data_IF_790801685617
#
_entry.id   IF_790801685617
#
_cell.length_a   1.000
_cell.length_b   1.000
_cell.length_c   1.000
_cell.angle_alpha   90.00
_cell.angle_beta   90.00
_cell.angle_gamma   90.00
#
_symmetry.space_group_name_H-M   'P 1'
#
loop_
_entity.id
_entity.type
_entity.pdbx_description
1 polymer ?
#
# COMPACT_ATOMS: atom_id res chain seq x y z
N UNK A 1 10.62 1.29 10.98
CA UNK A 1 9.42 1.91 11.19
C UNK A 1 8.49 1.37 10.79
N UNK A 2 7.14 1.68 11.37
CA UNK A 2 5.42 1.27 11.05
C UNK A 2 5.25 1.56 9.96
N UNK A 3 4.41 0.78 9.04
CA UNK A 3 3.76 1.05 7.85
C UNK A 3 1.98 1.30 8.16
N UNK A 4 1.69 2.06 7.95
CA UNK A 4 0.13 2.71 7.68
C UNK A 4 -0.59 2.92 6.80
N UNK A 5 -1.65 2.21 6.43
CA UNK A 5 -3.02 2.44 5.87
C UNK A 5 -2.90 4.18 5.61
N UNK A 6 -3.10 5.24 4.35
CA UNK A 6 -3.40 6.07 4.03
C UNK A 6 -4.15 6.59 4.06
N UNK A 7 -5.47 5.83 3.72
CA UNK A 7 -6.95 5.68 3.64
C UNK A 7 -7.24 4.41 4.14
N UNK A 8 -8.92 3.98 4.50
CA UNK A 8 -9.79 2.83 4.63
C UNK A 8 -9.89 2.31 3.26
N UNK A 9 -10.07 0.72 3.25
CA UNK A 9 -9.92 -0.39 1.75
C UNK A 9 -9.66 -1.58 2.06
N UNK A 10 -9.91 -1.82 0.95
CA UNK A 10 -9.84 -3.52 0.84
C UNK A 10 -8.38 -3.77 0.30
N UNK A 11 -7.53 -5.07 0.89
CA UNK A 11 -6.51 -5.50 0.25
C UNK A 11 -6.39 -6.04 -0.94
N UNK A 12 -6.24 -5.46 -1.87
CA UNK A 12 -6.17 -5.78 -3.44
C UNK A 12 -5.87 -6.96 -3.84
N UNK A 13 -4.13 -6.54 -3.31
CA UNK A 13 -2.94 -7.48 -3.59
C UNK A 13 -1.89 -7.44 -2.77
N UNK A 14 -1.16 -8.43 -2.49
CA UNK A 14 0.04 -8.68 -1.21
C UNK A 14 0.58 -9.85 -2.00
N UNK A 15 2.34 -9.30 -2.09
CA UNK A 15 2.91 -9.79 -2.22
C UNK A 15 3.98 -10.15 -1.63
N UNK A 16 4.94 -11.05 -2.00
CA UNK A 16 6.38 -11.62 -0.82
C UNK A 16 7.53 -11.48 -1.60
N UNK A 17 7.53 -11.49 -2.70
CA UNK A 17 8.91 -11.50 -3.56
C UNK A 17 8.79 -11.13 -4.91
N UNK A 18 8.58 -9.32 -5.66
CA UNK A 18 8.38 -9.21 -6.40
C UNK A 18 9.72 -8.92 -6.42
N UNK A 19 10.38 -9.40 -7.85
CA UNK A 19 11.76 -8.62 -8.57
C UNK A 19 12.27 -7.40 -7.97
N UNK A 20 10.98 -6.51 -8.38
CA UNK A 20 11.19 -5.15 -7.99
C UNK A 20 11.27 -4.67 -6.53
N UNK A 21 9.19 -4.92 -6.67
CA UNK A 21 9.08 -4.12 -5.25
C UNK A 21 8.96 -4.95 -3.95
N UNK A 22 9.68 -5.84 -4.09
CA UNK A 22 9.62 -6.94 -3.15
C UNK A 22 8.23 -7.21 -2.81
N UNK A 23 8.47 -7.06 -1.14
CA UNK A 23 7.51 -7.71 -0.41
C UNK A 23 6.18 -6.41 -0.47
N UNK A 24 5.00 -6.17 -0.99
CA UNK A 24 4.31 -4.91 -0.80
C UNK A 24 3.21 -5.97 -0.82
N UNK A 25 2.13 -4.59 -0.71
CA UNK A 25 0.65 -4.18 -0.44
C UNK A 25 -0.03 -3.45 -1.33
N UNK A 26 -0.77 -3.76 -1.97
CA UNK A 26 -1.78 -2.99 -2.60
C UNK A 26 -3.52 -2.64 -1.66
N UNK A 27 -4.23 -1.68 -1.82
CA UNK A 27 -5.16 -1.37 -0.78
C UNK A 27 -6.15 -0.50 -2.04
N UNK A 28 -7.02 -0.90 -2.26
CA UNK A 28 -8.24 -0.55 -3.37
C UNK A 28 -9.10 0.31 -2.22
N UNK A 29 -9.20 1.88 -2.19
CA UNK A 29 -9.89 2.50 -1.40
C UNK A 29 -11.70 2.66 -2.10
N UNK A 30 -12.61 3.42 -1.04
CA UNK A 30 -13.92 3.07 -1.61
C UNK A 30 -14.17 4.13 -2.75
N UNK A 31 -13.24 5.45 -2.91
CA UNK A 31 -13.32 6.44 -3.81
C UNK A 31 -12.65 5.82 -5.10
N UNK A 32 -12.22 4.26 -5.27
CA UNK A 32 -11.41 3.86 -6.41
C UNK A 32 -10.44 3.56 -6.15
N UNK A 33 -8.74 4.56 -5.70
CA UNK A 33 -7.80 5.34 -5.59
C UNK A 33 -7.44 3.75 -5.31
N UNK A 34 -5.79 3.60 -5.97
CA UNK A 34 -5.19 2.69 -5.38
C UNK A 34 -4.45 3.09 -4.48
N UNK A 35 -3.41 2.33 -3.42
CA UNK A 35 -2.50 2.83 -2.87
C UNK A 35 -1.44 1.91 -2.94
N UNK A 36 -0.04 1.94 -3.11
CA UNK A 36 0.97 0.82 -3.10
C UNK A 36 2.00 1.00 -1.65
N UNK A 37 2.37 -0.16 -1.23
CA UNK A 37 3.39 0.19 -0.11
C UNK A 37 4.43 -0.99 -0.23
N UNK A 38 5.62 -0.71 -1.06
CA UNK A 38 6.58 -1.76 -1.46
C UNK A 38 8.12 -1.68 -0.83
N UNK A 39 8.44 -2.67 -0.55
CA UNK A 39 10.17 -3.11 -0.18
C UNK A 39 9.74 -3.01 1.46
N UNK A 40 8.92 -4.04 1.76
CA UNK A 40 8.44 -4.01 3.01
C UNK A 40 9.29 -4.94 3.43
N UNK A 41 9.65 -5.39 4.90
CA UNK A 41 9.95 -6.45 5.58
C UNK A 41 9.07 -7.17 5.93
N UNK A 42 7.80 -6.60 6.58
CA UNK A 42 6.53 -7.52 7.12
C UNK A 42 5.61 -6.99 6.51
N UNK A 43 4.75 -7.75 5.92
CA UNK A 43 3.06 -7.63 5.78
C UNK A 43 2.62 -8.27 6.88
N UNK A 44 1.34 -7.80 7.51
CA UNK A 44 0.32 -7.75 8.71
C UNK A 44 -0.80 -8.04 8.34
N UNK A 45 -1.24 -8.17 7.06
CA UNK A 45 -2.00 -8.28 6.12
C UNK A 45 -2.40 -9.30 5.36
N UNK A 46 -3.41 -9.63 4.57
CA UNK A 46 -3.45 -10.94 3.44
C UNK A 46 -4.75 -10.18 2.84
N UNK A 47 -4.65 -10.69 1.82
CA UNK A 47 -6.17 -9.85 0.66
C UNK A 47 -7.63 -10.61 1.14
N UNK A 48 -7.73 -11.78 1.87
CA UNK A 48 -8.82 -12.47 2.48
C UNK A 48 -8.42 -12.74 4.05
N UNK A 49 -9.79 -12.45 4.71
CA UNK A 49 -9.30 -12.85 6.18
C UNK A 49 -10.79 -14.15 6.39
N UNK A 50 -10.63 -14.95 7.01
CA UNK A 50 -11.74 -16.07 7.54
C UNK A 50 -12.54 -15.12 8.85
N UNK A 51 -13.53 -14.88 8.98
CA UNK A 51 -13.96 -14.58 10.21
C UNK A 51 -14.67 -15.59 10.96
N UNK A 52 -15.26 -15.47 12.58
CA UNK A 52 -15.20 -16.72 13.58
C UNK A 52 -16.77 -17.61 12.99
N UNK A 53 -17.39 -16.87 12.12
CA UNK A 53 -18.79 -17.71 11.58
C UNK A 53 -17.90 -18.73 10.59
N UNK A 54 -16.64 -18.96 9.87
CA UNK A 54 -15.87 -19.41 9.04
C UNK A 54 -16.27 -18.76 7.42
N UNK A 55 -16.52 -17.59 7.33
CA UNK A 55 -16.70 -17.20 6.10
C UNK A 55 -15.39 -16.13 5.98
N UNK A 56 -15.33 -16.28 4.60
CA UNK A 56 -14.18 -16.11 3.74
C UNK A 56 -14.58 -14.46 3.28
N UNK A 57 -14.02 -13.32 3.66
CA UNK A 57 -14.16 -11.94 3.03
C UNK A 57 -13.19 -11.19 2.78
N UNK A 58 -13.18 -9.95 2.05
CA UNK A 58 -11.80 -9.66 1.57
C UNK A 58 -11.06 -9.03 2.82
N UNK A 59 -9.96 -8.79 3.16
CA UNK A 59 -9.57 -8.37 4.36
C UNK A 59 -9.77 -6.75 3.93
N UNK A 60 -10.30 -5.74 5.15
CA UNK A 60 -10.63 -4.44 5.18
C UNK A 60 -9.29 -4.12 6.20
N UNK A 61 -9.36 -2.45 5.75
CA UNK A 61 -8.19 -1.57 6.84
C UNK A 61 -8.83 -0.69 7.36
N UNK A 62 -8.46 0.30 8.18
CA UNK A 62 -8.80 1.72 8.68
C UNK A 62 -7.53 2.47 8.45
N UNK A 63 -8.18 3.79 7.90
CA UNK A 63 -7.31 4.55 8.03
C UNK A 63 -6.33 4.94 9.24
N UNK A 64 -4.62 4.98 8.69
CA UNK A 64 -3.74 4.69 10.02
C UNK A 64 -3.23 3.01 10.70
N UNK A 65 -4.37 2.62 10.49
CA UNK A 65 -4.53 1.05 10.59
C UNK A 65 -2.77 0.50 10.19
N UNK A 66 -1.60 -0.45 11.28
CA UNK A 66 -0.66 -1.05 10.52
C UNK A 66 -0.59 -1.62 9.63
N UNK A 67 -0.27 -1.55 8.98
CA UNK A 67 -0.52 -2.77 7.43
C UNK A 67 0.51 -3.35 7.63
N UNK A 68 1.94 -2.64 7.70
CA UNK A 68 3.18 -3.74 7.59
C UNK A 68 4.26 -3.04 8.17
N UNK A 69 5.60 -3.35 8.15
CA UNK A 69 6.92 -2.52 8.57
C UNK A 69 7.63 -2.36 7.51
N UNK A 70 8.42 -1.64 7.47
CA UNK A 70 9.92 -0.93 6.85
C UNK A 70 10.55 -1.70 6.69
N UNK A 71 11.12 -1.59 5.18
CA UNK A 71 12.20 -2.79 5.14
C UNK A 71 13.52 -2.55 3.57
N UNK A 72 13.70 -3.38 3.06
CA UNK A 72 14.34 -3.02 1.98
C UNK A 72 14.44 -4.55 0.95
N UNK A 73 13.39 -4.88 0.90
CA UNK A 73 13.23 -6.23 0.19
C UNK A 73 13.09 -5.41 -1.43
N UNK A 74 13.32 -6.26 -2.32
CA UNK A 74 13.32 -6.30 -4.08
C UNK A 74 14.27 -5.56 -4.08
N UNK A 75 14.03 -4.74 -5.11
CA UNK A 75 15.16 -3.57 -5.75
C UNK A 75 15.09 -2.31 -5.27
N UNK A 76 15.39 -1.88 -4.12
CA UNK A 76 15.27 -1.28 -2.73
C UNK A 76 16.64 -0.40 -2.46
N UNK A 77 17.54 -0.57 -4.12
CA UNK A 77 19.25 0.39 -3.39
C UNK A 77 18.86 1.58 -4.58
N UNK A 78 18.43 2.74 -3.92
CA UNK A 78 19.04 3.76 -4.56
C UNK A 78 20.22 4.18 -4.79
N UNK A 79 20.44 5.36 -5.30
CA UNK A 79 21.95 5.96 -5.48
C UNK A 79 23.04 6.21 -4.25
N UNK A 80 22.16 6.82 -3.11
CA UNK A 80 22.45 6.82 -2.03
C UNK A 80 22.56 5.23 -0.98
N UNK A 81 23.55 5.36 0.28
CA UNK A 81 23.81 4.27 1.13
C UNK A 81 22.34 4.13 2.09
N UNK A 82 21.06 4.31 1.71
CA UNK A 82 19.98 4.57 2.72
C UNK A 82 18.98 2.87 2.12
N UNK A 83 19.51 1.66 2.51
CA UNK A 83 18.65 0.62 1.58
C UNK A 83 17.40 0.86 2.05
N UNK A 84 16.98 1.11 3.72
CA UNK A 84 15.75 1.35 3.95
C UNK A 84 14.80 2.06 3.85
N UNK A 85 13.54 2.11 2.75
CA UNK A 85 12.59 2.99 2.33
C UNK A 85 11.53 2.56 2.03
N UNK A 86 10.40 3.38 2.08
CA UNK A 86 8.80 3.27 1.65
C UNK A 86 8.69 3.13 0.44
N UNK A 87 8.82 2.62 -0.58
CA UNK A 87 8.09 3.04 -1.79
C UNK A 87 6.13 3.40 -1.48
N UNK A 88 6.10 4.19 -2.29
CA UNK A 88 4.53 4.75 -1.68
C UNK A 88 4.02 5.66 -2.87
N UNK A 89 3.07 4.62 -3.46
CA UNK A 89 2.43 5.02 -5.10
C UNK A 89 1.08 5.06 -4.69
N UNK A 90 0.28 6.07 -5.35
CA UNK A 90 -0.97 6.55 -5.63
C UNK A 90 -1.27 6.76 -6.60
N UNK A 91 -2.57 5.63 -7.16
CA UNK A 91 -3.38 5.33 -8.67
C UNK A 91 -4.58 6.00 -8.70
N UNK A 92 -4.83 6.78 -9.45
CA UNK A 92 -6.58 7.29 -9.95
C UNK A 92 -7.19 7.17 -11.29
N UNK A 93 -8.33 7.14 -10.51
CA UNK A 93 -9.42 6.40 -12.20
C UNK A 93 -8.71 7.77 -12.65
N UNK A 94 -7.95 8.37 -14.01
CA UNK A 94 -8.14 9.38 -14.86
C UNK A 94 -9.54 10.16 -15.89
N UNK A 95 -9.93 10.94 -15.14
CA UNK A 95 -11.31 11.29 -15.47
C UNK A 95 -11.46 11.31 -17.31
N UNK A 96 -10.59 11.60 -17.89
CA UNK A 96 -10.76 12.09 -19.09
C UNK A 96 -10.92 10.49 -19.95
N UNK A 97 -10.07 9.31 -19.41
CA UNK A 97 -9.45 7.98 -19.93
C UNK A 97 -10.09 6.85 -19.38
N UNK A 98 -10.71 7.12 -18.29
CA UNK A 98 -11.23 6.13 -17.44
C UNK A 98 -10.07 5.15 -16.92
N UNK A 99 -8.59 5.39 -17.07
CA UNK A 99 -7.74 4.61 -17.19
C UNK A 99 -7.29 4.61 -15.85
N UNK A 100 -7.00 3.80 -14.71
CA UNK A 100 -6.01 3.52 -13.69
C UNK A 100 -4.57 4.27 -13.80
N UNK A 101 -4.33 5.52 -13.41
CA UNK A 101 -2.82 6.39 -13.48
C UNK A 101 -2.03 6.47 -12.38
N UNK A 102 -0.97 6.21 -12.15
CA UNK A 102 -0.18 7.10 -11.15
C UNK A 102 -0.02 8.67 -11.26
N UNK A 103 -0.37 9.03 -9.64
CA UNK A 103 -0.53 10.63 -9.64
C UNK A 103 0.94 10.81 -8.85
N UNK A 104 1.00 12.23 -8.75
CA UNK A 104 1.86 12.58 -7.70
C UNK A 104 1.13 12.55 -6.36
N UNK A 105 1.60 12.07 -5.04
CA UNK A 105 0.83 11.70 -4.37
C UNK A 105 0.87 13.13 -3.43
N UNK A 106 1.93 13.59 -2.92
CA UNK A 106 1.74 15.13 -2.49
C UNK A 106 0.50 16.66 -3.05
N UNK A 107 0.32 16.00 -3.97
CA UNK A 107 -0.62 17.04 -4.17
C UNK A 107 -2.16 16.51 -3.89
N UNK A 108 -2.53 15.35 -2.99
CA UNK A 108 -3.11 14.58 -2.39
C UNK A 108 -3.05 14.24 -0.79
N UNK A 109 -1.91 14.77 -0.16
CA UNK A 109 -1.91 14.75 1.18
C UNK A 109 -2.31 15.88 1.69
N UNK A 110 -2.90 15.70 2.73
CA UNK A 110 -3.42 17.06 3.59
C UNK A 110 -2.61 16.92 4.93
N UNK A 111 -1.49 17.97 4.53
CA UNK A 111 -0.65 18.65 5.66
C UNK A 111 -1.71 19.01 6.68
N UNK A 112 -1.91 18.68 8.13
CA UNK A 112 -2.08 19.71 8.49
C UNK A 112 -1.50 20.41 9.32
N UNK A 113 -2.19 21.88 8.98
CA UNK A 113 -1.55 22.94 10.01
C UNK A 113 -1.10 22.82 11.49
N UNK A 114 -0.25 22.99 11.74
CA UNK A 114 0.48 22.72 13.31
C UNK A 114 -0.34 23.50 14.10
#
# INVERSE_FOLDING_TARGET
GRVVAAAGGIILNHWFNHPVKGKYIEILHDDGSITEYAHLSKSLVHERRTLDDGSVVPWRVEQGEIIGRLGNTGLSKGRLEYKTHLHFALRMTDSETGALRYVNPLKYILIPEE
#
